data_IF_419375187338
#
_entry.id   IF_419375187338
#
_cell.length_a   1.000
_cell.length_b   1.000
_cell.length_c   1.000
_cell.angle_alpha   90.00
_cell.angle_beta   90.00
_cell.angle_gamma   90.00
#
_symmetry.space_group_name_H-M   'P 1'
#
loop_
_entity.id
_entity.type
_entity.pdbx_description
1 polymer ?
#
# COMPACT_ATOMS: atom_id res chain seq x y z
N UNK A 1 21.15 0.18 -14.45
CA UNK A 1 20.10 -0.61 -13.93
C UNK A 1 20.20 -0.47 -12.32
N UNK A 2 19.42 0.64 -11.62
CA UNK A 2 19.03 0.89 -10.65
C UNK A 2 18.91 0.08 -9.34
N UNK A 3 19.33 -0.65 -8.66
CA UNK A 3 19.70 -1.02 -7.08
C UNK A 3 18.69 -0.74 -6.76
N UNK A 4 17.28 -1.43 -6.47
CA UNK A 4 16.97 -0.52 -5.53
C UNK A 4 17.28 -0.74 -3.92
N UNK A 5 17.56 0.39 -3.48
CA UNK A 5 18.22 0.31 -2.13
C UNK A 5 17.14 0.17 -0.53
N UNK A 6 16.15 -0.29 -1.36
CA UNK A 6 15.53 -0.38 -0.06
C UNK A 6 15.05 -1.88 0.45
N UNK A 7 15.25 -2.64 1.39
CA UNK A 7 14.48 -3.31 2.26
C UNK A 7 13.05 -3.92 1.67
N UNK A 8 12.04 -3.05 1.59
CA UNK A 8 10.54 -2.98 1.27
C UNK A 8 10.34 -1.88 0.88
N UNK A 9 9.39 -1.96 -0.14
CA UNK A 9 9.01 -1.27 -1.21
C UNK A 9 7.40 -1.51 -1.28
N UNK A 10 6.22 -1.31 -1.14
CA UNK A 10 5.08 -1.42 -1.78
C UNK A 10 4.21 0.17 -2.05
N UNK A 11 3.91 -0.15 -3.27
CA UNK A 11 2.81 0.65 -4.13
C UNK A 11 1.70 0.26 -4.36
N UNK A 12 0.14 1.01 -3.81
CA UNK A 12 -0.91 0.74 -4.52
C UNK A 12 -1.08 1.89 -5.56
N UNK A 13 -1.18 1.47 -6.71
CA UNK A 13 -1.93 1.68 -7.56
C UNK A 13 -3.32 1.64 -8.31
N UNK A 14 -4.51 2.86 -7.88
CA UNK A 14 -5.65 2.57 -7.93
C UNK A 14 -6.51 3.61 -8.37
N UNK A 15 -7.07 3.25 -9.79
CA UNK A 15 -7.68 3.96 -10.18
C UNK A 15 -9.32 3.73 -10.05
N UNK A 16 -10.23 5.01 -10.07
CA UNK A 16 -11.99 4.32 -9.59
C UNK A 16 -12.24 5.00 -10.96
N UNK A 17 -14.05 4.18 -10.85
CA UNK A 17 -14.46 4.09 -12.13
C UNK A 17 -14.43 5.31 -12.98
N UNK A 18 -14.52 6.44 -12.26
CA UNK A 18 -14.29 7.81 -12.75
C UNK A 18 -13.10 7.57 -13.28
N UNK A 19 -12.15 7.66 -13.82
CA UNK A 19 -10.81 7.45 -14.47
C UNK A 19 -9.98 8.27 -13.35
N UNK A 20 -10.13 8.60 -12.10
CA UNK A 20 -9.33 9.45 -11.04
C UNK A 20 -8.02 7.95 -10.30
N UNK A 21 -6.84 8.12 -10.84
CA UNK A 21 -6.06 7.53 -10.45
C UNK A 21 -5.27 8.20 -9.04
N UNK A 22 -4.51 7.32 -8.21
CA UNK A 22 -4.09 7.44 -6.94
C UNK A 22 -3.55 6.56 -6.60
N UNK A 23 -1.74 7.27 -6.47
CA UNK A 23 -0.65 5.85 -6.57
C UNK A 23 -0.70 6.63 -4.57
N UNK A 24 -0.39 5.10 -3.80
CA UNK A 24 -0.20 5.33 -2.18
C UNK A 24 0.96 4.76 -2.52
N UNK A 25 2.42 5.00 -1.90
CA UNK A 25 3.66 4.93 -1.45
C UNK A 25 4.02 4.61 -0.54
N UNK A 26 4.26 2.87 0.15
CA UNK A 26 5.10 2.74 1.49
C UNK A 26 6.55 2.29 1.20
N UNK A 27 7.41 2.60 1.85
CA UNK A 27 9.06 2.08 2.08
C UNK A 27 9.20 2.04 3.26
N UNK A 28 10.37 1.17 3.85
CA UNK A 28 10.92 0.52 4.68
C UNK A 28 12.59 0.39 4.06
N UNK A 29 13.43 1.29 4.72
CA UNK A 29 14.90 1.27 4.53
C UNK A 29 15.50 1.39 5.67
N UNK A 30 16.31 0.45 6.24
CA UNK A 30 17.40 0.66 7.10
C UNK A 30 16.58 1.13 8.59
N UNK A 31 15.28 0.57 8.85
CA UNK A 31 14.64 0.60 9.84
C UNK A 31 13.61 1.76 9.60
N UNK A 32 14.25 2.98 8.70
CA UNK A 32 13.17 3.63 8.70
C UNK A 32 11.77 3.32 7.79
N UNK A 33 10.65 3.93 8.38
CA UNK A 33 9.31 4.12 7.43
C UNK A 33 9.23 5.28 7.11
N UNK A 34 8.35 5.30 5.76
CA UNK A 34 8.23 6.63 4.97
C UNK A 34 7.30 6.02 4.00
N UNK A 35 5.67 7.17 4.16
CA UNK A 35 4.98 7.25 3.17
C UNK A 35 4.69 8.06 2.36
N UNK A 36 4.67 7.96 0.87
CA UNK A 36 4.30 8.88 0.32
C UNK A 36 5.47 9.92 0.01
N UNK A 37 6.66 9.60 0.55
CA UNK A 37 7.84 10.29 0.46
C UNK A 37 8.30 11.48 1.59
N UNK A 38 7.20 10.77 2.84
CA UNK A 38 7.20 11.33 4.04
C UNK A 38 7.64 10.36 5.38
N UNK A 39 9.15 10.71 5.83
CA UNK A 39 9.40 10.07 7.19
C UNK A 39 8.78 10.01 8.04
N UNK A 40 8.17 8.68 8.53
CA UNK A 40 7.46 8.55 9.93
C UNK A 40 8.16 8.11 11.11
N UNK A 41 9.91 8.08 10.71
CA UNK A 41 10.36 7.94 11.62
C UNK A 41 10.73 6.28 11.71
N UNK A 42 12.23 5.85 12.87
CA UNK A 42 12.48 4.42 13.20
C UNK A 42 11.28 3.43 13.34
N UNK A 43 10.26 4.15 14.30
CA UNK A 43 9.43 3.62 15.37
C UNK A 43 7.87 3.93 15.12
N UNK A 44 6.99 3.03 14.68
CA UNK A 44 5.85 3.33 14.56
C UNK A 44 5.12 3.29 15.96
N UNK A 45 3.97 3.58 15.80
CA UNK A 45 2.43 3.99 16.86
C UNK A 45 2.18 2.41 16.60
N UNK A 46 1.84 1.97 17.72
CA UNK A 46 1.24 0.06 17.86
C UNK A 46 -0.03 -0.39 16.63
N UNK A 47 -0.55 0.65 16.78
CA UNK A 47 -1.87 0.90 15.50
C UNK A 47 -1.42 1.20 14.35
N UNK A 48 -0.84 1.71 14.00
CA UNK A 48 -0.06 1.75 12.47
C UNK A 48 0.75 1.15 12.37
N UNK A 49 1.95 0.43 13.17
CA UNK A 49 2.66 -0.53 12.57
C UNK A 49 1.87 -2.13 12.42
N UNK A 50 0.56 -2.22 13.00
CA UNK A 50 -0.10 -3.34 12.61
C UNK A 50 -1.33 -2.83 11.36
N UNK A 51 -1.44 -1.80 10.75
CA UNK A 51 -1.81 -1.30 9.66
C UNK A 51 -0.68 -1.69 8.33
N UNK A 52 0.64 -1.03 8.76
CA UNK A 52 1.61 -1.14 8.26
C UNK A 52 1.92 -2.48 7.63
N UNK A 53 1.70 -3.18 8.33
CA UNK A 53 2.42 -5.74 8.25
C UNK A 53 0.95 -5.58 7.09
N UNK A 54 -0.10 -5.54 7.59
CA UNK A 54 -1.64 -5.78 6.88
C UNK A 54 -1.31 -5.32 5.26
N UNK A 55 -0.53 -3.92 5.25
CA UNK A 55 -0.18 -3.55 3.91
C UNK A 55 0.69 -4.27 3.37
N UNK A 56 1.86 -4.38 3.70
CA UNK A 56 2.33 -5.51 3.46
C UNK A 56 2.07 -7.01 3.12
N UNK A 57 1.20 -7.08 3.26
CA UNK A 57 0.56 -8.44 3.06
C UNK A 57 0.03 -8.35 1.57
N UNK A 58 -0.74 -6.87 2.00
CA UNK A 58 -1.46 -6.84 0.57
C UNK A 58 -3.00 -7.30 0.46
N UNK A 59 -3.71 -6.88 -0.19
CA UNK A 59 -4.97 -7.13 -0.39
C UNK A 59 -5.17 -8.53 -0.42
N UNK A 60 -6.42 -9.17 0.02
CA UNK A 60 -7.18 -10.49 -0.65
C UNK A 60 -7.08 -10.68 -1.68
N UNK A 61 -6.54 -11.37 -3.00
CA UNK A 61 -6.99 -11.61 -4.59
C UNK A 61 -8.44 -11.80 -4.09
N UNK A 62 -9.13 -10.78 -4.84
CA UNK A 62 -10.71 -10.62 -5.21
C UNK A 62 -10.53 -11.70 -6.68
N UNK A 63 -11.00 -12.56 -7.09
CA UNK A 63 -10.93 -13.56 -9.10
C UNK A 63 -10.85 -12.10 -9.67
N UNK A 64 -10.70 -12.40 -11.07
CA UNK A 64 -11.19 -11.54 -12.13
C UNK A 64 -12.88 -11.44 -12.56
N UNK A 65 -13.24 -10.49 -11.80
CA UNK A 65 -14.63 -10.34 -11.86
C UNK A 65 -14.76 -8.68 -12.52
N UNK A 66 -15.97 -8.31 -12.58
CA UNK A 66 -16.09 -6.90 -13.20
C UNK A 66 -15.74 -6.28 -12.06
N UNK A 67 -14.92 -5.21 -12.32
CA UNK A 67 -14.76 -4.33 -11.42
C UNK A 67 -15.80 -3.02 -11.65
N UNK A 68 -16.28 -3.05 -10.72
CA UNK A 68 -17.56 -1.59 -10.68
C UNK A 68 -16.96 -0.27 -10.68
N UNK A 69 -16.15 -0.39 -9.24
CA UNK A 69 -15.71 0.68 -8.45
C UNK A 69 -14.70 1.11 -9.14
N UNK A 70 -13.85 0.42 -9.79
CA UNK A 70 -12.71 0.52 -10.29
C UNK A 70 -11.07 -0.34 -9.80
N UNK A 71 -10.61 -0.37 -10.61
CA UNK A 71 -9.34 -1.58 -10.45
C UNK A 71 -8.01 -1.19 -9.48
N UNK A 72 -7.51 -1.89 -8.92
CA UNK A 72 -5.93 -0.92 -8.05
C UNK A 72 -5.33 -2.40 -8.62
N UNK A 73 -3.90 -2.08 -9.01
CA UNK A 73 -2.18 -2.66 -8.88
C UNK A 73 -1.53 -2.51 -7.47
N UNK A 74 -1.62 -3.45 -6.73
CA UNK A 74 -0.83 -3.83 -6.03
C UNK A 74 0.65 -4.84 -6.18
N UNK A 75 1.70 -3.63 -5.91
CA UNK A 75 3.59 -3.94 -6.01
C UNK A 75 3.60 -3.80 -4.71
N UNK A 76 4.45 -5.47 -4.62
CA UNK A 76 5.32 -5.00 -3.29
C UNK A 76 6.61 -5.86 -3.98
N UNK A 77 7.94 -5.36 -3.50
CA UNK A 77 9.18 -5.39 -3.75
C UNK A 77 9.70 -5.15 -2.53
N UNK A 78 10.50 -6.60 -1.93
CA UNK A 78 10.99 -6.93 -0.99
C UNK A 78 12.70 -7.70 -1.51
N UNK A 79 13.61 -6.65 -1.26
CA UNK A 79 15.10 -6.90 -1.65
C UNK A 79 15.01 -7.12 -3.19
N UNK A 80 14.91 -7.88 -4.13
CA UNK A 80 15.75 -8.42 -5.52
C UNK A 80 13.63 -9.00 -5.72
N UNK A 81 12.73 -9.03 -5.25
CA UNK A 81 11.47 -10.08 -5.48
C UNK A 81 10.61 -9.16 -5.36
N UNK A 82 9.83 -9.13 -6.75
CA UNK A 82 8.49 -8.09 -6.77
C UNK A 82 7.39 -9.28 -7.33
N UNK A 83 6.48 -9.17 -6.22
CA UNK A 83 5.13 -9.56 -6.55
C UNK A 83 3.92 -8.04 -6.81
N UNK A 84 3.34 -8.49 -7.52
CA UNK A 84 2.44 -7.53 -8.47
C UNK A 84 0.92 -8.47 -8.59
N UNK A 85 -0.02 -7.72 -8.16
CA UNK A 85 -1.27 -8.06 -8.03
C UNK A 85 -2.28 -7.18 -8.62
N UNK A 86 -3.15 -7.51 -9.77
CA UNK A 86 -4.10 -6.79 -10.18
C UNK A 86 -5.36 -6.74 -9.64
N UNK A 87 -6.55 -6.18 -9.04
CA UNK A 87 -7.72 -6.26 -8.90
C UNK A 87 -9.16 -5.76 -8.55
N UNK A 88 -10.16 -5.94 -8.30
CA UNK A 88 -11.30 -4.93 -8.13
C UNK A 88 -11.13 -3.74 -7.09
N UNK A 89 -11.23 -2.62 -7.56
CA UNK A 89 -11.47 -2.02 -5.83
C UNK A 89 -12.74 -1.69 -5.40
N UNK A 90 -12.91 -3.06 -4.89
CA UNK A 90 -14.51 -3.55 -4.23
C UNK A 90 -14.77 -4.32 -3.84
N UNK A 91 -15.20 -4.25 -2.23
CA UNK A 91 -15.70 -5.33 -1.26
C UNK A 91 -15.24 -5.31 -0.28
N UNK A 92 -15.86 -5.74 0.76
CA UNK A 92 -15.34 -5.82 2.26
C UNK A 92 -13.72 -5.55 2.66
N UNK A 93 -12.98 -6.80 2.00
CA UNK A 93 -12.02 -6.86 2.37
C UNK A 93 -10.91 -6.12 1.39
N UNK A 94 -11.24 -5.48 0.16
CA UNK A 94 -10.31 -4.43 0.11
C UNK A 94 -10.47 -2.56 1.15
N UNK A 95 -11.89 -2.85 0.83
CA UNK A 95 -12.37 -1.83 1.79
C UNK A 95 -11.65 -1.75 3.05
N UNK A 96 -11.45 -3.08 3.65
CA UNK A 96 -10.98 -3.05 5.15
C UNK A 96 -8.85 -2.92 4.72
N UNK A 97 -8.84 -3.22 3.22
CA UNK A 97 -7.00 -2.89 2.87
C UNK A 97 -6.34 -1.12 2.95
N UNK A 98 -8.09 -0.68 2.29
CA UNK A 98 -7.21 1.18 2.05
C UNK A 98 -7.55 1.19 3.57
N UNK A 99 -8.24 1.00 4.35
CA UNK A 99 -8.83 1.43 5.77
C UNK A 99 -7.24 1.60 6.44
N UNK A 100 -6.31 0.59 6.47
CA UNK A 100 -5.25 0.36 7.23
C UNK A 100 -4.05 1.53 6.48
N UNK A 101 -4.44 1.55 4.66
CA UNK A 101 -3.57 2.77 4.43
C UNK A 101 -4.05 4.37 4.95
N UNK A 102 -5.38 4.13 5.13
CA UNK A 102 -5.57 5.56 5.59
C UNK A 102 -4.95 5.60 6.89
N UNK A 103 -5.69 5.08 7.35
CA UNK A 103 -4.20 5.21 9.35
C UNK A 103 -3.17 5.48 8.91
N UNK A 104 -2.49 4.85 8.76
CA UNK A 104 -0.92 5.08 8.05
C UNK A 104 -0.72 6.66 7.74
N UNK A 105 -1.51 6.96 6.33
CA UNK A 105 -1.93 8.00 6.23
C UNK A 105 -2.29 9.62 6.91
N UNK A 106 -2.82 8.78 8.02
CA UNK A 106 -4.03 9.79 9.13
C UNK A 106 -2.65 10.18 9.99
N UNK A 107 -1.78 9.07 10.45
CA UNK A 107 -0.35 9.23 11.31
C UNK A 107 0.76 9.78 10.42
N UNK A 108 0.79 9.65 9.04
CA UNK A 108 1.58 10.57 8.32
C UNK A 108 1.07 12.47 8.19
N UNK A 109 -0.11 12.23 8.47
CA UNK A 109 -0.40 14.09 8.18
C UNK A 109 -0.74 14.69 9.88
N UNK A 110 -0.09 13.86 10.48
CA UNK A 110 0.11 14.14 12.13
C UNK A 110 -1.08 14.81 12.65
N UNK A 111 -2.25 13.81 12.74
CA UNK A 111 -3.44 13.66 13.07
C UNK A 111 -3.70 12.53 13.52
#
# INVERSE_FOLDING_TARGET
MSASCFANEVILDRTNKMGVRKIDILKRDKGTYTFDGKSLGKTLPPKVAEAWKQVERGPASAGKQRCHAGTYIYTNRVSKKETRTEGCAEGAAYGRFVQHIEDIRTHARGK
#
